data_IF_962827905590
#
_entry.id   IF_962827905590
#
_cell.length_a   1.000
_cell.length_b   1.000
_cell.length_c   1.000
_cell.angle_alpha   90.00
_cell.angle_beta   90.00
_cell.angle_gamma   90.00
#
_symmetry.space_group_name_H-M   'P 1'
#
loop_
_entity.id
_entity.type
_entity.pdbx_description
1 polymer ?
#
# COMPACT_ATOMS: atom_id res chain seq x y z
N UNK A 1 18.71 -1.34 -7.30
CA UNK A 1 17.57 -1.37 -8.30
C UNK A 1 16.57 -2.46 -8.34
N UNK A 2 15.88 -2.04 -8.47
CA UNK A 2 13.93 -2.67 -8.48
C UNK A 2 13.45 -2.22 -9.57
N UNK A 3 12.27 -2.42 -9.90
CA UNK A 3 11.19 -2.39 -10.77
C UNK A 3 10.80 -0.96 -9.98
N UNK A 4 10.03 -1.09 -8.96
CA UNK A 4 9.81 -0.07 -8.12
C UNK A 4 9.85 -0.70 -6.66
N UNK A 5 9.88 0.87 -6.06
CA UNK A 5 9.83 0.87 -4.48
C UNK A 5 9.58 2.30 -4.31
N UNK A 6 8.70 2.17 -2.63
CA UNK A 6 8.31 3.01 -2.10
C UNK A 6 9.25 3.51 -0.99
N UNK A 7 10.05 4.63 -0.54
CA UNK A 7 11.23 4.61 0.39
C UNK A 7 10.87 5.65 1.08
N UNK A 8 10.56 5.60 2.98
CA UNK A 8 10.40 7.03 3.59
C UNK A 8 11.35 6.84 4.83
N UNK A 9 10.85 8.15 5.49
CA UNK A 9 11.98 8.35 6.78
C UNK A 9 13.24 7.44 6.77
N UNK A 10 13.96 7.74 5.88
CA UNK A 10 15.44 7.12 5.92
C UNK A 10 16.42 8.64 6.36
N UNK A 11 17.19 8.14 7.16
CA UNK A 11 18.66 9.41 7.86
C UNK A 11 20.13 8.92 6.94
N UNK A 12 20.57 9.62 6.67
CA UNK A 12 22.08 9.21 5.77
C UNK A 12 22.85 9.84 6.49
N UNK A 13 23.74 9.93 7.21
CA UNK A 13 25.29 10.31 7.58
C UNK A 13 26.44 10.43 7.21
N UNK A 14 27.08 11.56 6.56
CA UNK A 14 28.41 11.27 6.31
C UNK A 14 28.89 10.34 4.93
N UNK A 15 28.33 10.10 4.07
CA UNK A 15 28.32 9.08 3.09
C UNK A 15 28.98 9.97 2.34
N UNK A 16 29.54 8.78 0.93
CA UNK A 16 29.98 9.56 -0.21
C UNK A 16 29.09 9.60 -1.09
N UNK A 17 27.86 8.45 -1.48
CA UNK A 17 26.71 8.52 -2.17
C UNK A 17 25.70 8.53 -1.37
N UNK A 18 25.09 9.00 -1.03
CA UNK A 18 24.02 8.73 0.09
C UNK A 18 23.36 7.60 -0.35
N UNK A 19 22.59 7.31 -1.77
CA UNK A 19 21.90 6.57 -2.33
C UNK A 19 22.30 6.62 -4.12
N UNK A 20 22.74 5.76 -4.49
CA UNK A 20 22.93 5.09 -5.64
C UNK A 20 22.37 4.42 -6.28
N UNK A 21 21.34 5.37 -7.28
CA UNK A 21 20.00 4.73 -8.17
C UNK A 21 20.65 4.00 -9.15
N UNK A 22 20.73 2.77 -9.30
CA UNK A 22 21.25 2.22 -10.24
C UNK A 22 20.62 1.58 -11.43
N UNK A 23 19.10 0.82 -10.76
CA UNK A 23 18.38 1.14 -12.32
C UNK A 23 17.16 1.11 -11.37
N UNK A 24 16.03 1.57 -12.45
CA UNK A 24 14.38 1.44 -11.60
C UNK A 24 13.38 1.48 -12.89
N UNK A 25 11.72 1.34 -12.95
CA UNK A 25 10.95 1.79 -13.67
C UNK A 25 10.55 3.11 -13.08
N UNK A 26 10.20 3.22 -11.24
CA UNK A 26 10.10 4.55 -10.90
C UNK A 26 9.78 3.80 -9.38
N UNK A 27 10.57 5.19 -8.68
CA UNK A 27 10.78 5.08 -6.90
C UNK A 27 10.23 6.30 -6.76
N UNK A 28 9.74 6.33 -5.27
CA UNK A 28 9.57 7.32 -4.48
C UNK A 28 9.82 7.59 -3.20
N UNK A 29 10.53 8.31 -3.39
CA UNK A 29 11.50 8.59 -1.58
C UNK A 29 10.71 9.75 -1.58
N UNK A 30 10.73 9.63 0.25
CA UNK A 30 9.79 10.63 1.24
C UNK A 30 10.38 10.29 2.17
N UNK A 31 10.98 12.08 3.10
CA UNK A 31 10.96 12.03 4.28
C UNK A 31 12.69 11.65 4.35
N UNK A 32 13.49 12.00 3.56
CA UNK A 32 14.60 11.64 3.56
C UNK A 32 15.18 12.81 4.47
N UNK A 33 16.41 12.03 5.36
CA UNK A 33 16.90 13.22 5.72
C UNK A 33 18.49 13.11 5.61
N UNK A 34 18.99 13.55 4.47
CA UNK A 34 21.13 13.60 4.02
C UNK A 34 21.91 14.53 4.68
N UNK A 35 22.64 14.09 5.57
CA UNK A 35 23.55 15.07 6.27
C UNK A 35 25.15 14.86 6.16
N UNK A 36 25.98 15.81 5.74
CA UNK A 36 27.37 15.86 5.59
C UNK A 36 27.97 14.84 4.59
N UNK A 37 27.15 14.23 3.44
CA UNK A 37 27.39 14.14 1.94
C UNK A 37 27.91 14.52 0.98
N UNK A 38 29.07 13.62 0.27
CA UNK A 38 29.15 14.20 -0.61
C UNK A 38 27.83 14.59 -2.09
N UNK A 39 27.56 13.40 -2.52
CA UNK A 39 26.21 12.89 -2.75
C UNK A 39 25.23 12.91 -2.07
N UNK A 40 24.17 13.65 -2.34
CA UNK A 40 22.39 13.00 -1.75
C UNK A 40 22.06 11.75 -2.63
N UNK A 41 21.54 11.76 -3.93
CA UNK A 41 21.08 11.03 -4.46
C UNK A 41 21.59 11.03 -6.13
N UNK A 42 22.45 10.37 -6.47
CA UNK A 42 22.70 9.55 -7.82
C UNK A 42 22.55 8.56 -8.39
N UNK A 43 21.19 9.21 -9.37
CA UNK A 43 20.13 8.79 -10.66
C UNK A 43 20.96 8.92 -12.17
N UNK A 44 22.26 9.04 -11.94
CA UNK A 44 22.49 9.41 -13.59
C UNK A 44 22.65 7.33 -14.45
N UNK A 45 22.91 6.93 -13.61
CA UNK A 45 22.24 5.47 -14.64
C UNK A 45 21.67 5.54 -15.75
N UNK A 46 21.70 5.01 -16.70
CA UNK A 46 20.76 5.35 -17.87
C UNK A 46 19.52 3.88 -17.75
N UNK A 47 19.82 3.12 -16.72
CA UNK A 47 18.59 2.24 -16.52
C UNK A 47 17.74 2.79 -15.77
N UNK A 48 17.63 3.74 -15.09
CA UNK A 48 16.66 4.52 -13.90
C UNK A 48 15.54 5.46 -15.17
N UNK A 49 14.71 4.79 -14.47
CA UNK A 49 13.02 4.98 -15.56
C UNK A 49 12.70 6.45 -15.27
N UNK A 50 12.53 6.22 -13.58
CA UNK A 50 12.03 7.61 -13.09
C UNK A 50 12.27 7.30 -11.22
N UNK A 51 11.95 8.57 -10.60
CA UNK A 51 12.62 9.33 -9.41
C UNK A 51 11.91 10.73 -8.68
N UNK A 52 10.83 10.33 -7.65
CA UNK A 52 9.68 11.25 -7.18
C UNK A 52 10.89 11.02 -5.94
N UNK A 53 10.95 12.44 -5.07
CA UNK A 53 11.50 13.31 -4.03
C UNK A 53 10.64 13.92 -3.21
N UNK A 54 10.43 13.46 -1.82
CA UNK A 54 9.44 14.06 -1.50
C UNK A 54 9.60 14.54 -0.22
N UNK A 55 8.96 15.93 0.70
CA UNK A 55 9.42 16.11 1.97
C UNK A 55 10.93 15.63 2.63
N UNK A 56 11.80 16.46 1.98
CA UNK A 56 13.21 15.88 2.28
C UNK A 56 13.82 16.90 2.71
N UNK A 57 15.05 16.45 3.50
CA UNK A 57 16.22 17.40 4.03
C UNK A 57 17.25 17.04 3.54
N UNK A 58 18.16 17.76 3.12
CA UNK A 58 19.34 18.11 3.04
C UNK A 58 20.56 18.87 3.72
N UNK A 59 20.95 18.61 4.74
CA UNK A 59 22.25 19.71 5.27
C UNK A 59 23.98 19.40 5.14
N UNK A 60 24.68 19.96 4.55
CA UNK A 60 26.20 20.04 4.46
C UNK A 60 26.24 18.83 3.09
N UNK A 61 25.37 18.87 2.11
CA UNK A 61 25.56 18.00 1.46
C UNK A 61 26.29 18.72 -0.26
N UNK A 62 27.42 18.41 -1.20
CA UNK A 62 28.38 18.56 -1.97
C UNK A 62 26.83 18.99 -3.03
N UNK A 63 26.72 17.95 -2.87
CA UNK A 63 25.57 17.57 -4.75
C UNK A 63 24.05 16.88 -3.97
N UNK A 64 22.87 17.42 -3.80
CA UNK A 64 21.82 17.20 -3.10
C UNK A 64 21.37 15.82 -4.26
N UNK A 65 21.25 16.28 -5.91
CA UNK A 65 20.58 15.42 -6.34
C UNK A 65 21.63 15.08 -8.11
N UNK A 66 22.27 13.73 -8.28
CA UNK A 66 22.95 14.05 -9.82
C UNK A 66 21.71 13.56 -11.06
N UNK A 67 21.61 13.91 -11.94
CA UNK A 67 20.69 13.12 -13.02
C UNK A 67 21.39 12.94 -14.41
N UNK A 68 20.82 11.97 -15.22
CA UNK A 68 21.88 11.73 -16.64
C UNK A 68 20.86 12.41 -17.55
N UNK A 69 19.52 12.57 -17.28
CA UNK A 69 18.65 13.40 -18.24
C UNK A 69 19.17 15.07 -18.74
N UNK A 70 19.83 14.80 -19.69
CA UNK A 70 19.97 16.22 -20.50
C UNK A 70 18.92 17.10 -20.66
N UNK A 71 19.14 18.24 -20.35
CA UNK A 71 18.53 19.50 -21.39
C UNK A 71 17.87 18.69 -22.86
N UNK A 72 16.69 19.13 -23.10
CA UNK A 72 16.21 19.05 -24.22
C UNK A 72 15.97 17.47 -24.57
N UNK A 73 16.11 16.56 -23.48
CA UNK A 73 15.91 15.26 -24.01
C UNK A 73 14.21 14.80 -23.52
N UNK A 74 13.45 14.71 -24.54
CA UNK A 74 12.11 14.48 -24.99
C UNK A 74 11.73 13.05 -24.34
N UNK A 75 12.37 12.09 -23.97
CA UNK A 75 12.51 11.13 -23.59
C UNK A 75 11.46 10.71 -22.25
N UNK A 76 10.53 9.52 -21.40
CA UNK A 76 10.76 9.77 -20.66
C UNK A 76 11.65 9.14 -19.42
N UNK A 77 12.76 8.60 -20.26
CA UNK A 77 13.57 8.37 -19.44
C UNK A 77 14.71 8.85 -18.08
N UNK A 78 15.08 8.37 -16.91
CA UNK A 78 15.68 9.39 -15.63
C UNK A 78 14.59 10.82 -15.89
N UNK A 79 12.95 10.61 -15.63
CA UNK A 79 11.77 11.50 -15.30
C UNK A 79 12.46 12.01 -13.55
N UNK A 80 12.34 13.20 -13.15
CA UNK A 80 12.44 13.19 -12.01
C UNK A 80 11.01 14.40 -11.31
N UNK A 81 11.19 13.98 -10.29
CA UNK A 81 10.01 15.38 -9.53
C UNK A 81 10.68 15.11 -7.94
N UNK A 82 10.82 16.42 -8.26
CA UNK A 82 10.98 17.36 -6.75
C UNK A 82 9.61 18.33 -6.22
N UNK A 83 9.05 17.62 -4.76
CA UNK A 83 8.45 18.61 -3.85
C UNK A 83 8.54 18.23 -2.54
N UNK A 84 8.26 19.75 -2.11
CA UNK A 84 8.94 20.09 -0.88
C UNK A 84 10.18 19.20 -0.22
N UNK A 85 11.04 19.96 -0.74
CA UNK A 85 12.93 19.75 -0.41
C UNK A 85 13.08 20.65 0.40
N UNK A 86 13.74 20.82 1.69
CA UNK A 86 14.78 21.75 1.83
C UNK A 86 15.89 21.79 2.10
N UNK A 87 16.59 22.21 2.02
CA UNK A 87 18.77 22.21 2.40
C UNK A 87 19.40 23.27 3.34
N UNK A 88 20.35 22.98 3.19
CA UNK A 88 21.38 23.89 4.42
C UNK A 88 22.04 23.62 3.78
N UNK A 89 23.53 24.55 3.47
CA UNK A 89 24.38 24.48 2.73
C UNK A 89 25.03 23.14 1.98
N UNK A 90 23.72 23.53 0.83
CA UNK A 90 23.86 23.13 -0.33
C UNK A 90 24.15 23.28 -1.41
N UNK A 91 25.39 23.35 -2.22
CA UNK A 91 25.73 24.54 -3.03
C UNK A 91 25.25 24.01 -4.97
N UNK A 92 24.65 22.95 -4.42
CA UNK A 92 24.43 22.27 -5.87
C UNK A 92 23.37 21.37 -5.89
N UNK A 93 21.94 21.80 -6.19
CA UNK A 93 20.44 20.71 -5.85
C UNK A 93 20.16 19.97 -7.19
N UNK A 94 20.80 20.23 -8.23
CA UNK A 94 20.89 19.57 -9.08
C UNK A 94 21.82 19.32 -10.06
N UNK A 95 22.09 18.67 -10.50
CA UNK A 95 23.53 18.56 -11.65
C UNK A 95 23.41 17.42 -12.96
N UNK A 96 24.12 17.21 -13.69
CA UNK A 96 24.50 16.25 -14.39
C UNK A 96 25.95 15.63 -13.76
N UNK A 97 26.24 14.74 -14.82
CA UNK A 97 27.34 13.66 -14.28
C UNK A 97 29.11 14.24 -14.10
N UNK A 98 29.31 15.52 -14.93
CA UNK A 98 30.11 16.10 -15.10
C UNK A 98 29.95 17.35 -14.17
N UNK A 99 28.91 17.65 -13.26
CA UNK A 99 29.06 18.83 -12.47
C UNK A 99 28.61 19.57 -12.89
N UNK A 100 28.05 20.15 -14.28
CA UNK A 100 27.37 21.37 -14.50
C UNK A 100 26.03 21.20 -14.14
N UNK A 101 25.43 22.38 -13.22
CA UNK A 101 24.13 22.41 -12.36
C UNK A 101 23.10 22.87 -13.40
N UNK A 102 22.00 22.15 -13.22
CA UNK A 102 20.86 22.54 -13.60
C UNK A 102 19.78 23.57 -12.38
N UNK A 103 20.02 23.13 -11.18
CA UNK A 103 19.42 23.87 -10.32
C UNK A 103 20.98 24.45 -8.86
N UNK A 104 21.05 25.42 -8.82
CA UNK A 104 22.36 25.74 -7.61
C UNK A 104 21.48 26.00 -6.47
N UNK A 105 22.07 25.80 -5.55
CA UNK A 105 21.82 26.19 -4.11
C UNK A 105 21.93 27.35 -3.25
N UNK A 106 21.36 27.44 -2.65
CA UNK A 106 21.93 29.10 -1.28
C UNK A 106 22.51 28.27 0.01
N UNK A 107 23.36 29.22 0.77
CA UNK A 107 23.26 28.82 2.00
C UNK A 107 21.93 28.35 2.78
N UNK A 108 20.63 28.90 3.01
CA UNK A 108 19.33 27.86 3.06
C UNK A 108 18.23 28.06 1.87
N UNK A 109 17.81 27.30 1.98
CA UNK A 109 16.60 26.98 0.62
C UNK A 109 15.56 26.52 0.42
N UNK A 110 14.59 26.08 -0.57
CA UNK A 110 13.63 25.23 -0.13
C UNK A 110 13.54 24.61 -1.89
N UNK A 111 13.43 23.61 -2.77
CA UNK A 111 12.48 23.29 -3.97
C UNK A 111 11.00 22.95 -3.20
N UNK A 112 10.29 23.78 -3.57
CA UNK A 112 8.69 23.93 -3.33
C UNK A 112 8.29 22.65 -4.24
N UNK A 113 8.49 22.62 -5.84
CA UNK A 113 8.40 22.14 -6.97
C UNK A 113 9.38 22.10 -7.85
N UNK A 114 9.68 20.94 -8.55
CA UNK A 114 10.60 20.80 -10.01
C UNK A 114 10.11 19.31 -10.66
N UNK A 115 10.32 19.98 -11.71
CA UNK A 115 10.07 18.29 -13.04
C UNK A 115 11.17 18.72 -13.73
N UNK A 116 11.90 17.55 -13.95
CA UNK A 116 12.16 17.19 -15.67
C UNK A 116 11.99 15.78 -16.21
N UNK A 117 10.69 16.13 -17.28
CA UNK A 117 9.90 15.19 -17.82
C UNK A 117 9.02 15.92 -18.90
N UNK A 118 8.01 14.87 -19.31
CA UNK A 118 7.03 15.01 -20.39
C UNK A 118 5.98 15.39 -19.11
N UNK A 119 4.77 16.57 -19.58
CA UNK A 119 3.75 16.94 -18.78
C UNK A 119 2.59 16.85 -19.80
N UNK A 120 1.62 16.45 -19.35
CA UNK A 120 0.58 16.49 -19.66
C UNK A 120 -0.71 17.26 -18.98
N UNK A 121 -0.75 18.72 -19.50
CA UNK A 121 -1.85 19.74 -18.88
C UNK A 121 -2.38 20.88 -19.27
N UNK A 122 -3.48 20.68 -19.70
CA UNK A 122 -4.67 19.79 -20.27
C UNK A 122 -4.09 19.31 -21.79
N UNK A 123 -3.16 19.36 -21.85
CA UNK A 123 -2.42 18.58 -23.23
C UNK A 123 -0.91 18.51 -23.14
N UNK A 124 -0.22 17.20 -23.69
CA UNK A 124 0.45 17.14 -23.62
C UNK A 124 1.07 16.22 -24.78
N UNK A 125 2.41 15.59 -24.98
CA UNK A 125 3.43 16.06 -24.63
C UNK A 125 4.17 17.51 -24.57
N UNK A 126 4.60 17.85 -23.28
CA UNK A 126 5.28 18.80 -23.38
C UNK A 126 6.59 18.74 -22.39
N UNK A 127 7.61 18.87 -23.12
CA UNK A 127 9.10 19.07 -22.04
C UNK A 127 8.70 20.08 -21.03
N UNK A 128 9.07 19.75 -19.64
CA UNK A 128 9.36 20.30 -18.53
C UNK A 128 10.73 20.24 -17.82
N UNK A 129 11.59 21.34 -18.01
CA UNK A 129 12.95 21.47 -16.68
C UNK A 129 13.10 22.62 -15.79
N UNK A 130 12.07 21.98 -14.69
CA UNK A 130 11.73 23.26 -13.83
C UNK A 130 10.71 23.23 -13.34
N UNK A 131 9.97 24.18 -12.87
CA UNK A 131 8.68 24.33 -12.15
C UNK A 131 7.78 25.29 -13.12
N UNK A 132 6.54 25.05 -13.20
CA UNK A 132 5.68 26.05 -13.93
C UNK A 132 4.50 26.16 -13.24
N UNK A 133 4.05 25.29 -12.43
CA UNK A 133 2.88 25.67 -11.48
C UNK A 133 3.41 25.05 -10.29
N UNK A 134 2.55 25.01 -9.01
CA UNK A 134 2.92 24.19 -7.71
C UNK A 134 1.61 23.24 -7.76
N UNK A 135 2.19 21.81 -7.63
CA UNK A 135 1.16 20.70 -7.53
C UNK A 135 -0.01 21.18 -6.18
N UNK A 136 -1.05 20.16 -6.56
CA UNK A 136 -1.98 20.61 -5.14
C UNK A 136 -2.08 19.76 -4.24
N UNK A 137 -1.77 20.12 -2.80
CA UNK A 137 -0.82 19.41 -1.85
C UNK A 137 -2.32 19.83 -0.70
N UNK A 138 -3.49 19.18 -0.33
CA UNK A 138 -4.27 19.22 0.48
C UNK A 138 -3.59 19.59 1.64
N UNK A 139 -4.38 20.62 2.54
CA UNK A 139 -3.49 20.28 4.06
C UNK A 139 -4.22 18.99 4.63
N UNK A 140 -5.32 18.32 4.72
CA UNK A 140 -6.04 17.78 5.04
C UNK A 140 -5.14 16.16 4.79
N UNK A 141 -4.41 16.31 4.10
CA UNK A 141 -3.44 15.05 3.69
C UNK A 141 -2.20 15.26 4.52
N UNK A 142 -1.85 16.61 5.32
CA UNK A 142 -0.81 16.57 5.87
C UNK A 142 -0.19 16.93 7.55
N UNK A 143 0.85 16.43 7.97
CA UNK A 143 0.97 16.88 9.73
C UNK A 143 2.12 18.08 9.40
N UNK A 144 1.84 19.03 9.99
CA UNK A 144 2.73 20.83 9.19
C UNK A 144 2.49 20.50 7.73
N UNK A 145 3.99 21.08 7.11
CA UNK A 145 3.96 20.85 6.12
C UNK A 145 3.99 19.80 5.11
N UNK A 146 4.59 18.66 5.39
CA UNK A 146 4.35 17.14 5.25
C UNK A 146 3.24 16.66 4.95
N UNK A 147 3.64 15.43 4.24
CA UNK A 147 2.56 14.54 4.06
C UNK A 147 2.29 13.29 5.41
N UNK A 148 1.11 13.35 5.95
CA UNK A 148 1.14 12.62 6.94
C UNK A 148 1.90 11.40 7.19
N UNK A 149 2.71 10.66 7.61
CA UNK A 149 3.52 9.06 8.10
C UNK A 149 3.23 9.05 8.92
N UNK A 150 3.19 7.77 9.42
CA UNK A 150 3.26 6.69 10.79
C UNK A 150 3.78 5.26 10.57
N UNK A 151 4.90 4.92 11.01
CA UNK A 151 5.55 3.42 10.95
C UNK A 151 4.64 2.43 11.49
N UNK A 152 4.84 1.46 11.14
CA UNK A 152 4.19 0.32 11.46
C UNK A 152 4.34 0.40 13.30
N UNK A 153 3.11 0.29 13.86
CA UNK A 153 2.92 0.41 15.53
C UNK A 153 3.62 -1.00 15.98
N UNK A 154 4.67 -0.62 16.51
CA UNK A 154 4.87 -2.20 17.14
C UNK A 154 5.17 -2.35 18.75
N UNK A 155 4.54 -1.57 19.44
CA UNK A 155 3.67 -1.90 20.70
C UNK A 155 4.83 -2.15 21.94
N UNK A 156 6.09 -2.35 21.25
CA UNK A 156 6.99 -2.49 22.13
C UNK A 156 6.99 -1.45 23.77
N UNK A 157 6.50 -0.64 23.82
CA UNK A 157 6.29 -0.38 25.01
C UNK A 157 4.91 -0.99 26.01
N UNK A 158 4.17 -2.34 25.90
CA UNK A 158 2.85 -2.84 26.05
C UNK A 158 3.80 -4.53 27.02
N UNK A 159 3.73 -4.45 28.03
CA UNK A 159 3.77 -6.04 28.69
C UNK A 159 3.15 -6.98 27.92
N UNK A 160 3.61 -8.08 27.63
CA UNK A 160 3.35 -9.55 26.99
C UNK A 160 1.41 -9.68 27.83
N UNK A 161 1.49 -9.33 28.70
CA UNK A 161 -0.29 -9.16 29.43
C UNK A 161 -0.92 -8.24 29.00
N UNK A 162 -0.82 -7.62 27.91
CA UNK A 162 -1.62 -6.54 27.20
C UNK A 162 -1.69 -7.00 25.84
N UNK A 163 -1.51 -8.44 25.60
CA UNK A 163 -1.88 -9.26 24.38
C UNK A 163 -2.76 -10.01 24.88
N UNK A 164 -3.97 -10.12 24.23
CA UNK A 164 -5.02 -11.41 24.38
C UNK A 164 -4.81 -12.12 22.78
N UNK A 165 -4.56 -13.34 23.47
CA UNK A 165 -4.09 -14.46 21.94
C UNK A 165 -5.58 -14.93 21.61
N UNK A 166 -5.61 -15.04 19.99
CA UNK A 166 -7.18 -15.96 19.20
C UNK A 166 -6.95 -17.18 20.20
N UNK A 167 -6.22 -18.05 20.23
CA UNK A 167 -6.09 -19.16 20.55
C UNK A 167 -6.48 -19.75 21.94
N UNK A 168 -6.49 -18.71 23.30
CA UNK A 168 -6.84 -18.74 24.33
C UNK A 168 -8.48 -18.52 24.39
N UNK A 169 -8.93 -18.18 23.11
CA UNK A 169 -10.67 -17.48 23.32
C UNK A 169 -11.15 -18.97 22.32
N UNK A 170 -9.90 -20.34 21.52
CA UNK A 170 -10.78 -21.03 21.23
C UNK A 170 -10.97 -21.35 19.64
N UNK A 171 -9.69 -20.06 19.27
CA UNK A 171 -9.44 -20.29 17.68
C UNK A 171 -8.27 -21.53 17.64
N UNK A 172 -8.14 -22.15 16.52
CA UNK A 172 -7.72 -23.03 15.62
C UNK A 172 -6.40 -22.90 15.02
N UNK A 173 -7.26 -22.04 13.99
CA UNK A 173 -6.08 -21.63 13.14
C UNK A 173 -5.32 -22.68 12.23
N UNK A 174 -6.19 -23.67 12.15
CA UNK A 174 -5.84 -25.37 11.21
C UNK A 174 -6.03 -25.47 10.09
N UNK A 175 -7.01 -23.81 9.92
CA UNK A 175 -7.09 -23.77 8.04
C UNK A 175 -8.56 -24.56 7.70
N UNK A 176 -9.08 -25.35 8.99
CA UNK A 176 -10.59 -26.37 8.74
C UNK A 176 -11.63 -25.90 9.79
N UNK A 177 -10.73 -25.75 10.76
CA UNK A 177 -12.18 -25.22 11.97
C UNK A 177 -13.15 -24.34 11.96
N UNK A 178 -14.25 -23.93 11.96
CA UNK A 178 -14.38 -22.75 11.89
C UNK A 178 -14.26 -21.85 12.97
N UNK A 179 -13.37 -20.87 12.99
CA UNK A 179 -13.11 -19.99 14.09
C UNK A 179 -14.05 -18.51 14.19
N UNK A 180 -14.47 -18.54 13.50
CA UNK A 180 -15.44 -17.09 13.68
C UNK A 180 -15.77 -16.79 14.67
N UNK A 181 -16.60 -17.35 15.33
CA UNK A 181 -17.11 -17.24 16.47
C UNK A 181 -15.92 -16.84 17.88
N UNK A 182 -14.83 -17.19 17.66
CA UNK A 182 -13.49 -17.12 18.53
C UNK A 182 -13.00 -15.51 18.00
N UNK A 183 -12.93 -15.21 16.69
CA UNK A 183 -12.11 -14.17 16.78
C UNK A 183 -13.37 -12.58 16.37
N UNK A 184 -14.53 -13.24 16.53
CA UNK A 184 -15.40 -12.25 16.83
C UNK A 184 -15.46 -11.66 18.22
N UNK A 185 -15.67 -12.72 19.34
CA UNK A 185 -15.29 -12.64 20.72
C UNK A 185 -13.89 -11.83 20.79
N UNK A 186 -12.80 -12.15 20.50
CA UNK A 186 -11.71 -11.62 20.64
C UNK A 186 -11.63 -10.05 20.15
N UNK A 187 -12.08 -9.79 19.47
CA UNK A 187 -12.04 -8.56 18.87
C UNK A 187 -13.38 -7.44 19.43
N UNK A 188 -14.14 -7.91 20.18
CA UNK A 188 -15.51 -7.24 20.80
C UNK A 188 -14.95 -7.23 22.59
N UNK A 189 -14.05 -8.15 23.08
CA UNK A 189 -13.23 -8.33 24.13
C UNK A 189 -12.13 -7.09 24.25
N UNK A 190 -11.30 -7.17 23.14
CA UNK A 190 -10.13 -6.18 23.05
C UNK A 190 -10.78 -4.41 22.93
N UNK A 191 -11.86 -4.16 22.25
CA UNK A 191 -12.58 -3.42 22.12
C UNK A 191 -12.93 -1.99 22.89
N UNK A 192 -12.21 -0.91 22.78
CA UNK A 192 -12.26 -0.21 23.77
C UNK A 192 -11.62 -0.42 25.26
N UNK A 193 -10.94 -1.04 25.09
CA UNK A 193 -9.62 -1.52 25.99
C UNK A 193 -7.93 -0.97 25.88
N UNK A 194 -7.43 -1.18 26.73
CA UNK A 194 -5.96 -0.87 26.63
C UNK A 194 -5.23 -2.38 26.24
N UNK A 195 -6.06 -3.29 25.48
CA UNK A 195 -5.59 -4.84 25.19
C UNK A 195 -5.08 -5.12 23.65
N UNK A 196 -4.85 -5.74 23.09
CA UNK A 196 -4.35 -5.47 21.90
C UNK A 196 -4.53 -7.01 21.25
N UNK A 197 -5.44 -7.09 20.15
CA UNK A 197 -5.76 -8.55 20.21
C UNK A 197 -4.72 -9.11 19.10
N UNK A 198 -4.03 -10.61 19.41
CA UNK A 198 -2.65 -11.27 19.11
C UNK A 198 -3.24 -12.58 17.98
N UNK A 199 -3.20 -12.47 16.95
CA UNK A 199 -3.72 -13.21 16.09
C UNK A 199 -2.47 -14.21 16.15
N UNK A 200 -2.24 -15.32 16.22
CA UNK A 200 -1.19 -16.54 16.44
C UNK A 200 -0.96 -16.94 15.24
N UNK A 201 0.11 -17.35 14.70
CA UNK A 201 0.26 -18.24 13.47
C UNK A 201 -0.57 -19.32 13.29
N UNK A 202 -1.40 -18.99 11.72
CA UNK A 202 -2.22 -20.03 11.63
C UNK A 202 -2.94 -19.78 10.73
N UNK A 203 -4.11 -20.23 9.98
CA UNK A 203 -4.87 -20.22 8.94
C UNK A 203 -6.61 -20.00 9.57
N UNK A 204 -7.11 -19.19 9.61
CA UNK A 204 -8.13 -19.21 10.82
C UNK A 204 -9.60 -18.87 9.41
N UNK A 205 -10.19 -19.85 9.29
CA UNK A 205 -11.55 -20.47 8.67
C UNK A 205 -12.84 -20.20 9.10
N UNK A 206 -12.75 -18.77 8.39
CA UNK A 206 -14.38 -18.33 9.15
C UNK A 206 -15.43 -18.38 8.01
N UNK A 207 -16.38 -18.90 8.49
CA UNK A 207 -17.68 -19.27 7.75
C UNK A 207 -18.49 -18.32 7.76
N UNK A 208 -18.24 -16.88 8.50
CA UNK A 208 -18.98 -15.71 8.53
C UNK A 208 -18.42 -14.53 8.64
N UNK A 209 -18.76 -13.29 8.18
CA UNK A 209 -18.07 -12.01 8.65
C UNK A 209 -17.76 -11.89 9.45
N UNK A 210 -16.49 -11.51 9.73
CA UNK A 210 -15.63 -10.92 11.28
C UNK A 210 -15.64 -9.41 11.12
N UNK A 211 -16.49 -8.94 12.86
CA UNK A 211 -16.76 -7.55 12.62
C UNK A 211 -15.55 -6.74 13.55
N UNK A 212 -14.61 -6.01 13.39
CA UNK A 212 -13.69 -5.27 13.88
C UNK A 212 -14.64 -3.77 14.29
N UNK A 213 -14.70 -4.60 15.85
CA UNK A 213 -15.51 -3.07 16.49
C UNK A 213 -14.76 -1.78 16.63
N UNK A 214 -15.20 -0.39 16.33
CA UNK A 214 -14.24 0.45 16.45
C UNK A 214 -13.56 0.28 18.39
N UNK A 215 -12.33 1.64 17.86
CA UNK A 215 -11.38 1.06 19.13
C UNK A 215 -10.89 -0.23 19.69
N UNK A 216 -9.82 -0.78 18.37
CA UNK A 216 -9.71 -2.04 18.03
C UNK A 216 -8.15 -2.01 17.98
N UNK A 217 -7.29 -2.88 18.28
CA UNK A 217 -5.74 -3.03 18.07
C UNK A 217 -5.36 -4.18 17.66
N UNK A 218 -5.35 -4.85 16.63
CA UNK A 218 -4.88 -5.98 16.64
C UNK A 218 -3.70 -6.13 15.65
N UNK A 219 -2.52 -7.29 15.77
CA UNK A 219 -1.46 -7.41 15.58
C UNK A 219 -1.61 -9.35 14.90
N UNK A 220 -0.83 -9.59 13.91
CA UNK A 220 -0.54 -10.86 13.90
C UNK A 220 0.72 -11.52 14.01
N UNK A 221 1.24 -12.42 14.11
CA UNK A 221 2.24 -13.13 14.24
C UNK A 221 2.95 -13.18 12.73
N UNK A 222 3.96 -12.07 13.08
CA UNK A 222 4.77 -11.73 11.29
C UNK A 222 4.16 -12.57 10.06
N UNK A 223 3.39 -12.32 9.27
CA UNK A 223 3.43 -12.85 8.18
C UNK A 223 2.69 -14.41 7.79
N UNK A 224 1.98 -14.55 9.27
CA UNK A 224 1.80 -15.97 9.35
C UNK A 224 0.15 -16.25 9.58
N UNK A 225 -0.44 -15.23 10.05
CA UNK A 225 -1.89 -15.10 11.14
C UNK A 225 -2.83 -14.65 9.68
N UNK A 226 -3.28 -15.61 8.98
CA UNK A 226 -4.50 -15.71 7.65
C UNK A 226 -5.98 -15.69 8.48
N UNK A 227 -6.88 -14.63 8.06
CA UNK A 227 -8.17 -14.45 8.26
C UNK A 227 -8.75 -15.12 6.74
N UNK A 228 -9.18 -16.47 6.36
CA UNK A 228 -9.84 -17.07 5.50
C UNK A 228 -11.21 -17.54 5.21
N UNK A 229 -11.93 -16.83 4.66
CA UNK A 229 -13.32 -16.60 4.07
C UNK A 229 -13.64 -17.34 3.57
N UNK A 230 -14.70 -18.72 3.55
CA UNK A 230 -15.18 -19.62 3.13
C UNK A 230 -16.46 -19.88 3.20
N UNK A 231 -17.11 -20.90 2.44
CA UNK A 231 -18.76 -21.49 2.71
C UNK A 231 -19.63 -20.77 2.11
N UNK A 232 -20.81 -20.92 1.86
CA UNK A 232 -22.09 -20.79 1.45
C UNK A 232 -22.30 -18.80 1.36
N UNK A 233 -21.69 -18.24 2.51
CA UNK A 233 -21.92 -16.96 2.81
C UNK A 233 -21.25 -16.01 1.83
N UNK A 234 -20.12 -16.67 1.31
CA UNK A 234 -19.51 -15.85 0.34
C UNK A 234 -19.73 -16.08 -0.79
N UNK A 235 -20.37 -16.66 -1.49
CA UNK A 235 -20.59 -17.68 -2.76
C UNK A 235 -21.86 -16.92 -3.20
N UNK A 236 -22.54 -16.32 -3.08
CA UNK A 236 -23.63 -15.21 -4.21
C UNK A 236 -22.98 -14.18 -4.49
N UNK A 237 -22.56 -13.91 -5.68
CA UNK A 237 -21.70 -12.59 -6.70
C UNK A 237 -23.12 -11.53 -6.66
N UNK A 238 -24.35 -11.90 -6.34
CA UNK A 238 -25.52 -11.17 -6.46
C UNK A 238 -25.94 -10.77 -5.11
N UNK A 239 -25.53 -11.26 -4.44
CA UNK A 239 -25.51 -10.35 -2.63
C UNK A 239 -24.09 -10.27 -2.15
N UNK A 240 -23.11 -9.85 -2.58
CA UNK A 240 -21.33 -9.98 -2.10
C UNK A 240 -21.20 -9.75 -0.63
N UNK A 241 -20.56 -10.09 0.48
CA UNK A 241 -20.50 -9.75 1.59
C UNK A 241 -19.21 -9.84 2.18
N UNK A 242 -18.63 -9.14 3.50
CA UNK A 242 -17.29 -9.15 3.74
C UNK A 242 -16.86 -10.14 4.68
N UNK A 243 -15.73 -10.36 3.93
CA UNK A 243 -15.16 -11.37 5.12
C UNK A 243 -14.88 -11.07 6.32
N UNK A 244 -13.97 -9.73 6.10
CA UNK A 244 -13.42 -8.62 7.39
C UNK A 244 -14.44 -7.73 6.99
N UNK A 245 -14.97 -6.97 7.80
CA UNK A 245 -15.97 -5.69 8.42
C UNK A 245 -15.06 -4.83 9.39
N UNK A 246 -14.72 -3.69 8.86
CA UNK A 246 -13.89 -2.89 9.71
C UNK A 246 -14.86 -1.88 9.95
N UNK A 247 -15.50 -1.98 11.73
CA UNK A 247 -16.77 -1.60 11.70
C UNK A 247 -18.01 -1.36 10.62
N UNK A 248 -19.16 -0.61 10.98
CA UNK A 248 -20.05 -0.87 10.42
C UNK A 248 -20.38 0.84 10.15
N UNK A 249 -21.57 1.33 9.09
CA UNK A 249 -21.09 2.51 8.38
C UNK A 249 -21.57 3.30 9.07
N UNK A 250 -21.03 4.30 9.42
CA UNK A 250 -21.48 5.38 10.41
C UNK A 250 -21.02 5.47 11.68
N UNK A 251 -20.12 4.42 11.86
CA UNK A 251 -19.43 3.95 13.26
C UNK A 251 -18.18 4.73 13.14
N UNK A 252 -17.79 5.39 14.36
CA UNK A 252 -16.49 6.11 14.77
C UNK A 252 -15.38 5.61 15.79
N UNK A 253 -14.32 5.87 15.29
CA UNK A 253 -13.52 5.51 16.58
C UNK A 253 -12.09 5.09 16.07
N UNK A 254 -11.36 4.10 16.41
CA UNK A 254 -9.87 3.94 16.27
C UNK A 254 -9.73 2.65 15.59
N UNK A 255 -8.46 2.39 14.74
CA UNK A 255 -8.26 0.75 14.84
C UNK A 255 -7.05 0.61 14.12
N UNK A 256 -6.44 -0.26 15.02
CA UNK A 256 -4.84 -0.42 14.22
C UNK A 256 -4.85 -2.37 13.98
N UNK A 257 -4.60 -2.49 12.72
CA UNK A 257 -4.37 -3.19 12.38
C UNK A 257 -2.90 -3.82 11.36
N UNK A 258 -2.05 -4.79 12.38
CA UNK A 258 -1.24 -5.10 11.37
C UNK A 258 -0.37 -6.70 11.42
N UNK A 259 0.26 -6.96 10.27
CA UNK A 259 0.59 -8.41 10.61
C UNK A 259 -0.28 -9.45 10.24
N UNK A 260 -1.10 -9.12 8.54
CA UNK A 260 -2.78 -9.97 8.71
C UNK A 260 -2.88 -10.35 7.47
N UNK A 261 -2.97 -11.50 7.24
CA UNK A 261 -3.53 -11.52 5.57
C UNK A 261 -4.97 -12.16 5.49
N UNK A 262 -5.35 -11.61 4.66
CA UNK A 262 -7.29 -12.27 4.28
C UNK A 262 -7.31 -12.29 3.17
N UNK A 263 -7.69 -13.80 3.36
CA UNK A 263 -8.09 -14.80 2.08
C UNK A 263 -9.55 -14.95 1.83
N UNK A 264 -9.38 -16.22 0.83
CA UNK A 264 -10.63 -16.90 0.50
C UNK A 264 -10.65 -18.48 0.68
N UNK A 265 -10.87 -19.14 0.49
CA UNK A 265 -11.17 -21.00 0.50
C UNK A 265 -12.12 -20.88 -0.61
N UNK A 266 -11.75 -21.11 -1.84
CA UNK A 266 -12.54 -22.42 -3.17
C UNK A 266 -13.22 -21.25 -3.53
N UNK A 267 -14.82 -21.59 -3.86
CA UNK A 267 -15.86 -20.83 -4.69
C UNK A 267 -16.53 -19.35 -4.03
N UNK A 268 -15.87 -18.39 -4.00
CA UNK A 268 -16.42 -17.27 -2.76
C UNK A 268 -16.70 -16.07 -3.94
N UNK A 269 -17.28 -16.49 -4.82
CA UNK A 269 -17.71 -15.71 -5.90
C UNK A 269 -18.44 -13.93 -5.32
N UNK A 270 -19.19 -14.43 -4.25
CA UNK A 270 -19.64 -12.81 -3.35
C UNK A 270 -18.46 -12.67 -2.21
N UNK A 271 -17.66 -12.83 -2.20
CA UNK A 271 -16.43 -12.61 -1.33
C UNK A 271 -16.06 -11.00 -1.39
N UNK A 272 -16.40 -10.18 -0.56
CA UNK A 272 -15.60 -8.97 0.15
C UNK A 272 -14.22 -9.04 0.81
N UNK A 273 -12.92 -9.01 0.42
CA UNK A 273 -11.58 -9.31 1.31
C UNK A 273 -11.87 -8.54 2.78
N UNK A 274 -11.91 -7.38 2.23
CA UNK A 274 -12.03 -6.06 3.48
C UNK A 274 -12.98 -5.00 3.11
N UNK A 275 -13.98 -5.16 4.09
CA UNK A 275 -14.56 -3.82 3.87
C UNK A 275 -14.31 -2.62 4.94
N UNK A 276 -14.07 -1.64 4.72
CA UNK A 276 -13.23 -0.62 5.58
C UNK A 276 -14.75 0.38 5.76
N UNK A 277 -15.30 0.84 6.84
CA UNK A 277 -16.13 2.08 7.18
C UNK A 277 -15.82 2.91 7.80
N UNK A 278 -14.88 2.44 8.92
CA UNK A 278 -14.96 3.16 9.59
C UNK A 278 -14.43 4.87 9.94
N UNK A 279 -15.29 5.90 10.41
CA UNK A 279 -14.74 7.10 10.38
C UNK A 279 -13.90 7.68 11.94
N UNK A 280 -12.75 7.28 11.13
CA UNK A 280 -12.00 7.87 12.13
C UNK A 280 -11.93 9.17 12.68
N UNK A 281 -12.26 9.76 13.87
CA UNK A 281 -12.22 11.39 13.97
C UNK A 281 -10.79 11.88 14.30
N UNK A 282 -10.07 11.68 13.17
CA UNK A 282 -8.78 12.50 13.22
C UNK A 282 -9.18 14.26 12.86
N UNK A 283 -8.62 15.32 13.53
CA UNK A 283 -9.21 16.31 13.12
C UNK A 283 -9.53 16.66 11.69
N UNK A 284 -10.53 17.24 11.85
CA UNK A 284 -11.20 17.11 10.60
C UNK A 284 -10.46 17.83 9.19
N UNK A 285 -10.03 18.67 9.36
CA UNK A 285 -8.96 19.78 9.20
C UNK A 285 -7.20 19.34 8.91
N UNK A 286 -6.43 18.60 9.95
CA UNK A 286 -5.30 18.58 9.82
C UNK A 286 -5.03 17.57 11.10
N UNK A 287 -4.17 16.78 10.30
CA UNK A 287 -3.14 15.63 11.21
C UNK A 287 -2.38 16.47 12.33
N UNK A 288 -3.33 15.89 13.63
CA UNK A 288 -1.83 15.68 14.76
C UNK A 288 -1.33 14.35 15.14
N UNK A 289 0.02 14.75 16.10
CA UNK A 289 0.17 13.30 16.82
C UNK A 289 -0.20 12.86 18.08
N UNK A 290 -1.42 13.60 18.48
CA UNK A 290 -2.79 13.33 19.89
C UNK A 290 -3.52 12.67 18.69
N UNK A 291 -4.25 12.75 17.64
CA UNK A 291 -5.44 12.48 16.96
C UNK A 291 -4.72 11.59 15.76
N UNK A 292 -4.24 10.48 15.08
CA UNK A 292 -3.52 9.84 13.98
C UNK A 292 -5.03 9.46 13.55
N UNK A 293 -4.75 9.24 12.39
CA UNK A 293 -5.60 8.24 11.56
C UNK A 293 -5.57 6.80 11.92
N UNK A 294 -6.55 5.90 11.64
CA UNK A 294 -6.20 4.74 11.81
C UNK A 294 -6.02 4.46 10.32
N UNK A 295 -5.39 2.97 11.18
CA UNK A 295 -4.62 2.31 9.40
C UNK A 295 -4.48 0.81 9.65
N UNK A 296 -3.58 0.27 8.65
CA UNK A 296 -2.81 -0.88 8.64
C UNK A 296 -1.97 -1.20 7.50
N UNK A 297 -1.09 -1.61 8.30
CA UNK A 297 0.30 -1.83 8.21
C UNK A 297 0.52 -3.43 7.65
N UNK A 298 1.42 -3.94 6.88
CA UNK A 298 1.81 -5.11 6.40
C UNK A 298 -0.13 -5.62 6.53
N UNK A 299 -0.91 -5.44 6.06
CA UNK A 299 -2.26 -6.15 6.14
C UNK A 299 -2.35 -6.28 4.34
N UNK A 300 -2.29 -7.58 4.32
CA UNK A 300 -2.65 -7.81 2.79
C UNK A 300 -4.01 -8.63 2.45
N UNK A 301 -4.37 -8.85 1.21
CA UNK A 301 -5.20 -9.20 0.95
C UNK A 301 -4.95 -10.51 -0.46
N UNK A 302 -4.79 -11.90 0.14
CA UNK A 302 -4.17 -12.80 -0.57
C UNK A 302 -5.05 -13.86 -1.08
N UNK A 303 -5.27 -13.79 -2.49
CA UNK A 303 -6.51 -14.74 -2.99
C UNK A 303 -5.72 -15.80 -3.50
N UNK A 304 -5.83 -16.87 -2.92
CA UNK A 304 -5.84 -18.26 -3.98
C UNK A 304 -4.07 -18.51 -3.78
N UNK A 305 -3.79 -19.59 -4.63
CA UNK A 305 -1.78 -19.98 -5.13
C UNK A 305 -1.14 -19.85 -3.91
N UNK A 306 -1.73 -20.96 -2.87
CA UNK A 306 -1.18 -21.61 -1.05
C UNK A 306 -1.70 -23.20 -0.95
N UNK A 307 -1.18 -23.47 0.01
CA UNK A 307 -1.74 -24.69 0.46
C UNK A 307 -2.93 -24.05 1.12
N UNK A 308 -4.12 -24.83 1.08
CA UNK A 308 -5.41 -24.75 1.95
C UNK A 308 -6.27 -23.99 1.39
N UNK A 309 -5.72 -22.78 0.35
CA UNK A 309 -6.64 -21.92 -0.70
C UNK A 309 -7.90 -22.72 -1.00
N UNK A 310 -7.56 -23.97 -1.73
CA UNK A 310 -8.12 -24.68 -2.94
C UNK A 310 -8.24 -23.76 -3.79
N UNK A 311 -7.63 -22.94 -4.23
CA UNK A 311 -6.59 -22.57 -5.47
C UNK A 311 -6.04 -22.61 -5.72
N UNK A 312 -4.97 -23.64 -6.12
CA UNK A 312 -3.87 -23.96 -6.31
C UNK A 312 -3.92 -24.46 -8.06
N UNK A 313 -2.75 -25.30 -8.33
CA UNK A 313 -2.33 -25.52 -9.43
C UNK A 313 -3.31 -26.80 -9.69
N UNK A 314 -3.38 -27.37 -9.10
CA UNK A 314 -4.63 -28.88 -8.98
C UNK A 314 -6.01 -28.30 -9.66
N UNK A 315 -6.62 -27.61 -8.86
CA UNK A 315 -7.81 -26.47 -9.05
C UNK A 315 -7.71 -25.73 -9.98
N UNK A 316 -7.09 -24.50 -10.09
CA UNK A 316 -7.13 -23.53 -11.19
C UNK A 316 -6.03 -23.54 -12.19
N UNK A 317 -5.26 -24.48 -12.84
CA UNK A 317 -4.77 -24.32 -13.54
C UNK A 317 -4.78 -23.51 -14.88
N UNK A 318 -3.97 -22.59 -15.71
CA UNK A 318 -4.37 -22.03 -16.86
C UNK A 318 -5.30 -22.95 -17.96
N UNK A 319 -5.60 -21.96 -19.01
CA UNK A 319 -6.50 -23.06 -20.00
C UNK A 319 -6.23 -22.12 -20.97
N UNK A 320 -4.92 -21.56 -21.91
CA UNK A 320 -4.67 -20.69 -22.68
C UNK A 320 -5.57 -21.35 -24.23
N UNK A 321 -5.39 -22.47 -24.18
CA UNK A 321 -6.13 -23.21 -25.66
C UNK A 321 -7.54 -23.21 -25.67
N UNK A 322 -8.43 -23.16 -24.52
CA UNK A 322 -9.72 -23.39 -24.18
C UNK A 322 -10.41 -21.42 -24.12
N UNK A 323 -11.02 -20.83 -25.05
CA UNK A 323 -11.52 -19.44 -25.01
C UNK A 323 -12.91 -19.93 -24.19
N UNK A 324 -12.84 -18.57 -23.48
CA UNK A 324 -14.24 -18.30 -23.09
C UNK A 324 -13.94 -19.45 -21.79
N UNK A 325 -13.08 -19.95 -21.47
CA UNK A 325 -13.65 -21.00 -20.08
C UNK A 325 -13.24 -20.21 -18.41
N UNK A 326 -14.45 -20.10 -18.10
CA UNK A 326 -13.83 -19.51 -16.53
C UNK A 326 -14.00 -20.80 -16.17
N UNK A 327 -13.71 -21.54 -14.92
CA UNK A 327 -13.44 -22.76 -13.94
C UNK A 327 -14.67 -22.41 -12.81
N UNK A 328 -15.89 -22.15 -12.91
CA UNK A 328 -16.88 -21.61 -11.74
C UNK A 328 -15.72 -22.26 -9.86
N UNK A 329 -15.65 -22.92 -10.00
CA UNK A 329 -14.86 -23.21 -9.16
C UNK A 329 -13.42 -22.21 -8.35
N UNK A 330 -13.26 -21.44 -9.47
CA UNK A 330 -11.74 -20.69 -8.80
C UNK A 330 -12.58 -19.22 -9.09
N UNK A 331 -13.78 -18.78 -9.47
CA UNK A 331 -14.43 -17.95 -9.19
C UNK A 331 -13.87 -17.34 -7.51
N UNK A 332 -13.18 -16.37 -7.31
CA UNK A 332 -12.86 -16.71 -5.72
C UNK A 332 -13.24 -15.17 -4.89
N UNK A 333 -13.86 -13.88 -5.56
CA UNK A 333 -13.90 -13.17 -4.85
C UNK A 333 -14.84 -12.22 -5.93
N UNK A 334 -15.54 -11.33 -5.34
CA UNK A 334 -16.17 -10.09 -5.59
C UNK A 334 -15.69 -9.09 -5.70
N UNK A 335 -14.70 -8.84 -4.28
CA UNK A 335 -13.78 -7.69 -4.36
C UNK A 335 -12.37 -7.84 -3.36
N UNK A 336 -11.58 -7.63 -3.59
CA UNK A 336 -10.33 -7.78 -2.28
C UNK A 336 -10.82 -6.60 -1.39
N UNK A 337 -10.93 -5.59 -1.92
CA UNK A 337 -11.12 -4.19 -0.65
C UNK A 337 -11.46 -3.15 -0.78
N UNK A 338 -13.12 -3.20 -0.20
CA UNK A 338 -13.70 -1.57 -0.44
C UNK A 338 -13.77 -0.53 0.97
N UNK A 339 -13.48 0.39 0.63
CA UNK A 339 -13.13 1.66 1.59
C UNK A 339 -14.64 2.28 1.25
N UNK A 340 -15.29 2.53 2.24
CA UNK A 340 -16.75 2.79 1.81
C UNK A 340 -17.36 4.08 1.81
N UNK A 341 -17.96 4.68 1.20
CA UNK A 341 -18.42 6.01 1.46
C UNK A 341 -18.46 6.74 2.76
N UNK A 342 -18.68 5.62 3.88
CA UNK A 342 -18.30 6.69 5.44
C UNK A 342 -16.94 6.60 5.73
N UNK A 343 -16.26 5.95 5.30
CA UNK A 343 -14.74 5.67 5.57
C UNK A 343 -14.03 6.98 5.85
N UNK A 344 -13.23 7.33 6.64
CA UNK A 344 -12.68 8.72 7.15
C UNK A 344 -10.72 8.82 7.57
N UNK A 345 -10.52 9.25 7.02
CA UNK A 345 -8.99 9.45 7.67
C UNK A 345 -8.29 7.49 7.75
N UNK A 346 -8.03 6.70 6.80
CA UNK A 346 -7.40 6.02 6.49
C UNK A 346 -5.90 5.80 6.25
N UNK A 347 -4.79 5.22 6.99
CA UNK A 347 -3.73 5.20 6.32
C UNK A 347 -3.19 3.83 6.40
N UNK A 348 -2.74 3.55 5.17
CA UNK A 348 -2.61 2.23 4.96
C UNK A 348 -1.23 2.40 4.15
N UNK A 349 -0.55 1.55 4.82
CA UNK A 349 1.57 1.11 4.27
C UNK A 349 2.05 -0.37 4.24
N UNK A 350 2.37 -0.81 3.04
CA UNK A 350 2.93 -1.89 2.84
C UNK A 350 1.17 -3.22 2.90
N UNK A 351 0.69 -2.29 1.75
CA UNK A 351 -0.64 -3.25 1.46
C UNK A 351 -0.66 -3.75 0.23
N UNK A 352 -0.25 -5.80 0.56
CA UNK A 352 -0.64 -5.81 -1.54
C UNK A 352 -1.69 -7.04 -1.14
N UNK A 353 -2.89 -6.10 -2.50
CA UNK A 353 -4.05 -6.93 -2.61
C UNK A 353 -3.58 -7.37 -4.01
N UNK A 354 -3.27 -8.80 -3.36
CA UNK A 354 -3.22 -10.07 -4.56
C UNK A 354 -3.63 -11.13 -5.10
N UNK A 355 -4.41 -11.27 -5.96
CA UNK A 355 -4.78 -12.37 -6.51
C UNK A 355 -3.80 -13.19 -7.57
N UNK A 356 -3.80 -14.36 -6.68
CA UNK A 356 -2.67 -15.19 -7.53
C UNK A 356 -2.85 -15.42 -8.92
N UNK A 357 -1.05 -15.18 -9.79
CA UNK A 357 -0.94 -15.50 -10.61
C UNK A 357 -0.05 -17.06 -11.15
N UNK A 358 0.61 -17.49 -9.97
CA UNK A 358 0.91 -18.47 -9.81
C UNK A 358 0.63 -19.16 -8.42
N UNK A 359 0.86 -20.35 -8.26
CA UNK A 359 1.00 -21.25 -7.06
C UNK A 359 2.51 -20.97 -6.39
N UNK A 360 2.40 -20.36 -5.03
CA UNK A 360 3.61 -19.86 -4.43
C UNK A 360 4.16 -21.13 -3.67
N UNK A 361 3.29 -21.95 -3.53
CA UNK A 361 3.80 -23.56 -2.36
C UNK A 361 3.86 -24.42 -3.97
N UNK A 362 3.80 -24.06 -4.92
CA UNK A 362 4.38 -25.00 -6.33
C UNK A 362 6.05 -24.65 -6.36
N UNK A 363 6.74 -25.75 -6.32
CA UNK A 363 8.45 -24.79 -6.30
C UNK A 363 8.98 -24.27 -8.04
N UNK A 364 7.59 -24.97 -9.03
CA UNK A 364 8.02 -24.40 -10.63
C UNK A 364 7.28 -22.71 -10.33
N UNK A 365 6.69 -22.52 -9.64
CA UNK A 365 5.71 -20.73 -9.51
C UNK A 365 4.52 -21.16 -10.63
N UNK A 366 4.26 -22.37 -11.30
CA UNK A 366 3.25 -22.37 -12.18
C UNK A 366 2.25 -21.45 -12.02
N UNK A 367 1.30 -21.01 -12.85
CA UNK A 367 0.65 -20.32 -13.35
C UNK A 367 -0.44 -20.53 -12.74
N UNK A 368 -1.83 -19.95 -12.33
CA UNK A 368 -3.07 -20.46 -12.08
C UNK A 368 -3.82 -19.34 -12.79
N UNK A 369 -5.14 -19.38 -13.00
CA UNK A 369 -6.45 -19.07 -12.87
C UNK A 369 -7.06 -18.66 -12.50
N UNK A 370 -7.08 -17.68 -11.37
CA UNK A 370 -7.96 -17.06 -10.63
C UNK A 370 -8.97 -16.22 -11.10
N UNK A 371 -10.35 -16.17 -10.40
CA UNK A 371 -11.24 -14.71 -10.84
C UNK A 371 -11.52 -14.09 -10.32
N UNK A 372 -10.91 -13.17 -9.64
CA UNK A 372 -11.65 -11.48 -8.22
C UNK A 372 -11.88 -10.57 -9.85
N UNK A 373 -13.24 -9.84 -9.59
CA UNK A 373 -13.44 -9.14 -9.98
C UNK A 373 -13.23 -7.64 -9.92
N UNK A 374 -12.98 -7.16 -8.88
CA UNK A 374 -12.31 -6.11 -8.36
C UNK A 374 -11.42 -5.63 -7.26
N UNK A 375 -10.13 -5.00 -7.30
CA UNK A 375 -9.53 -4.94 -7.09
C UNK A 375 -9.84 -4.03 -5.31
N UNK A 376 -9.47 -3.14 -5.08
CA UNK A 376 -9.47 -1.58 -4.15
C UNK A 376 -10.68 -0.60 -4.77
N UNK A 377 -11.44 -0.60 -4.12
CA UNK A 377 -12.58 0.62 -4.58
C UNK A 377 -12.34 1.59 -3.32
N UNK A 378 -12.63 2.46 -3.79
CA UNK A 378 -12.35 4.22 -2.51
C UNK A 378 -12.95 5.10 -2.71
N UNK A 379 -14.26 4.86 -2.22
CA UNK A 379 -15.62 6.06 -1.95
C UNK A 379 -15.21 6.98 -1.06
N UNK A 380 -14.39 6.77 0.07
CA UNK A 380 -14.08 7.50 1.39
C UNK A 380 -13.11 8.86 1.31
N UNK A 381 -13.11 9.26 2.38
CA UNK A 381 -11.73 10.52 1.92
C UNK A 381 -10.79 10.97 3.46
N UNK A 382 -10.00 11.75 2.63
CA UNK A 382 -8.61 11.55 3.73
C UNK A 382 -7.86 9.85 3.60
N UNK A 383 -7.29 9.64 2.69
CA UNK A 383 -6.96 8.61 2.60
C UNK A 383 -5.35 8.22 2.41
N UNK A 384 -4.61 7.36 2.88
CA UNK A 384 -3.09 7.52 2.45
C UNK A 384 -2.60 6.09 1.80
N UNK A 385 -2.64 5.64 0.70
CA UNK A 385 -1.89 4.38 0.24
C UNK A 385 -0.34 4.95 0.00
N UNK A 386 0.42 4.34 0.90
CA UNK A 386 1.91 4.70 1.47
C UNK A 386 2.74 2.66 0.64
N UNK A 387 2.98 2.83 -0.99
CA UNK A 387 3.76 1.68 -1.27
C UNK A 387 3.05 0.74 -1.46
N UNK A 388 1.67 0.36 -1.80
CA UNK A 388 0.10 -0.18 -2.32
C UNK A 388 0.13 -1.00 -3.55
N UNK A 389 0.49 -2.17 -3.73
CA UNK A 389 0.45 -2.64 -4.86
C UNK A 389 -1.21 -3.12 -5.30
N UNK A 390 -1.53 -3.54 -5.82
CA UNK A 390 -3.00 -3.89 -6.43
C UNK A 390 -2.84 -5.24 -7.79
N UNK A 391 -3.07 -6.59 -7.96
CA UNK A 391 -2.95 -6.92 -9.11
C UNK A 391 -3.95 -7.92 -9.15
N UNK A 392 -3.97 -8.34 -10.76
CA UNK A 392 -4.34 -9.62 -11.29
C UNK A 392 -6.16 -9.56 -11.17
N UNK A 393 -6.60 -8.63 -10.70
CA UNK A 393 -8.46 -8.29 -10.80
C UNK A 393 -8.86 -8.06 -12.21
N UNK A 394 -10.09 -8.25 -12.73
CA UNK A 394 -10.70 -8.38 -14.07
C UNK A 394 -10.78 -7.00 -14.80
N UNK A 395 -12.14 -6.10 -13.58
CA UNK A 395 -12.21 -5.09 -14.29
C UNK A 395 -11.40 -4.27 -13.79
N UNK A 396 -10.79 -3.72 -12.34
CA UNK A 396 -9.79 -3.15 -12.21
C UNK A 396 -9.18 -3.25 -11.08
N UNK A 397 -8.27 -2.94 -11.08
CA UNK A 397 -7.20 -2.79 -9.47
C UNK A 397 -7.64 -1.76 -8.82
N UNK A 398 -7.44 -0.25 -9.45
CA UNK A 398 -7.87 0.43 -8.54
C UNK A 398 -8.86 1.20 -8.93
N UNK A 399 -9.79 1.75 -8.19
CA UNK A 399 -10.60 2.35 -8.73
C UNK A 399 -11.61 3.73 -7.63
N UNK A 400 -11.37 4.80 -8.37
CA UNK A 400 -11.57 6.04 -7.18
C UNK A 400 -12.71 6.67 -7.79
N UNK A 401 -14.25 6.64 -6.70
CA UNK A 401 -15.41 6.95 -6.78
C UNK A 401 -15.70 8.23 -6.29
N UNK A 402 -15.79 9.27 -6.77
CA UNK A 402 -16.35 10.23 -5.48
C UNK A 402 -15.59 10.80 -4.40
N UNK A 403 -14.40 9.99 -4.37
CA UNK A 403 -13.44 10.04 -3.32
C UNK A 403 -12.74 11.50 -3.12
N UNK A 404 -12.36 12.19 -2.15
CA UNK A 404 -11.43 13.05 -2.24
C UNK A 404 -10.59 13.39 -1.04
N UNK A 405 -9.53 13.65 -1.54
CA UNK A 405 -8.31 13.97 -0.41
C UNK A 405 -7.56 12.41 -0.41
N UNK A 406 -6.77 12.15 -1.53
CA UNK A 406 -6.62 10.71 -1.48
C UNK A 406 -4.63 10.91 -1.75
N UNK A 407 -3.77 10.47 -1.16
CA UNK A 407 -2.69 10.59 -1.04
C UNK A 407 -2.10 8.95 -1.65
N UNK A 408 -1.16 8.93 -3.18
CA UNK A 408 -0.83 7.51 -3.25
C UNK A 408 0.36 7.29 -3.71
N UNK A 409 1.57 6.89 -3.10
CA UNK A 409 2.68 7.25 -3.31
C UNK A 409 3.51 5.86 -3.25
N UNK A 410 4.59 5.25 -3.73
CA UNK A 410 3.84 4.69 -5.17
C UNK A 410 2.93 3.60 -5.16
N UNK A 411 1.99 3.70 -6.01
CA UNK A 411 1.22 2.76 -6.25
C UNK A 411 1.68 2.17 -7.29
N UNK A 412 1.28 0.10 -7.58
CA UNK A 412 1.89 -0.69 -8.77
C UNK A 412 0.60 -1.37 -9.07
N UNK A 413 0.36 -1.92 -10.15
CA UNK A 413 -0.72 -2.98 -10.47
C UNK A 413 -0.16 -3.86 -12.43
N UNK A 414 -0.69 -4.91 -12.13
CA UNK A 414 -0.71 -5.97 -12.85
C UNK A 414 -1.88 -6.31 -13.15
N UNK A 415 -2.43 -6.82 -14.78
CA UNK A 415 -3.11 -7.28 -15.43
C UNK A 415 -3.17 -8.52 -15.05
N UNK A 416 -4.30 -9.47 -15.08
CA UNK A 416 -4.56 -10.44 -14.98
C UNK A 416 -4.31 -11.51 -16.13
N UNK A 417 -3.13 -12.39 -16.17
CA UNK A 417 -2.73 -13.07 -17.34
C UNK A 417 -3.14 -13.57 -18.00
N UNK A 418 -4.65 -14.50 -17.71
CA UNK A 418 -5.56 -14.64 -18.63
C UNK A 418 -6.04 -13.88 -19.51
N UNK A 419 -6.16 -12.64 -19.49
CA UNK A 419 -6.63 -11.31 -20.29
C UNK A 419 -5.78 -11.29 -21.77
N UNK A 420 -6.51 -11.37 -23.05
CA UNK A 420 -7.97 -10.71 -22.63
C UNK A 420 -9.23 -12.41 -23.13
N UNK A 421 -8.65 -13.19 -22.67
CA UNK A 421 -8.94 -14.82 -22.60
C UNK A 421 -9.74 -15.34 -21.01
N UNK A 422 -11.07 -14.72 -21.10
CA UNK A 422 -11.28 -15.05 -19.81
C UNK A 422 -12.00 -17.03 -19.66
#
# INVERSE_FOLDING_TARGET
GSQQFTMRNLSFYGCGTAIQQIWNWGWTYKSLKIVDCDVGIDMSSWDVGSVILLDSKFVNVKTAMITSRNPGNATGLCSLVIQNVVYQDVPVVLANPQGQPYLLGEANGAVADNVQGNVYAPRGPRLMEGRDSAFSQPPTLKTGDLYYERSKPQYGNLPASSFLSARDLGARGDGVSDDTAALNVLFQQVANTPYVAFLDSGVYKVTDTIYVPPNTRIVGEPLSAIIMGAGKKFADANRPRPVVQVAHPGEIGYVEMSDIIVSTQGATAGAIGIEYNLNTPAAESICSPGAPPSGLWDVHVRIGGFTGSQLQVADCAITPDQPNLVKANCIAGFMSMHVTPSARNLYMENNWIWVADHDIDDPRNTRVSIFVARGLLIEGTRIWLVGSSVEHHTLYQYQLVSATDVWMGQIQTETPYYQPNP
#
